data_IF_575352168581
#
_entry.id   IF_575352168581
#
_cell.length_a   1.000
_cell.length_b   1.000
_cell.length_c   1.000
_cell.angle_alpha   90.00
_cell.angle_beta   90.00
_cell.angle_gamma   90.00
#
_symmetry.space_group_name_H-M   'P 1'
#
loop_
_entity.id
_entity.type
_entity.pdbx_description
1 polymer ?
#
# COMPACT_ATOMS: atom_id res chain seq x y z
N UNK A 1 13.15 16.06 -7.63
CA UNK A 1 12.42 15.10 -8.21
C UNK A 1 11.70 14.32 -8.16
N UNK A 2 11.15 13.51 -9.19
CA UNK A 2 9.85 13.26 -9.37
C UNK A 2 10.43 11.45 -9.14
N UNK A 3 9.26 11.51 -8.45
CA UNK A 3 9.02 9.92 -7.51
C UNK A 3 8.70 8.87 -9.27
N UNK A 4 9.32 7.82 -8.44
CA UNK A 4 8.96 6.78 -9.01
C UNK A 4 7.72 6.35 -9.61
N UNK A 5 7.04 5.80 -10.44
CA UNK A 5 5.95 4.81 -10.61
C UNK A 5 5.97 4.18 -11.79
N UNK A 6 5.28 2.89 -11.19
CA UNK A 6 5.84 1.48 -12.31
C UNK A 6 4.29 1.19 -12.99
N UNK A 7 4.92 0.70 -14.40
CA UNK A 7 3.35 0.45 -14.90
C UNK A 7 2.96 -0.73 -15.10
N UNK A 8 3.33 -1.42 -14.22
CA UNK A 8 3.00 -2.81 -13.92
C UNK A 8 1.92 -2.74 -12.89
N UNK A 9 1.80 -1.79 -11.77
CA UNK A 9 0.70 -1.69 -10.53
C UNK A 9 -0.72 -0.93 -11.00
N UNK A 10 -1.44 -0.88 -10.24
CA UNK A 10 -2.59 -0.49 -9.85
C UNK A 10 -2.29 0.59 -8.93
N UNK A 11 -3.23 1.95 -8.84
CA UNK A 11 -2.69 3.09 -7.88
C UNK A 11 -4.18 3.33 -7.32
N UNK A 12 -3.97 3.82 -6.02
CA UNK A 12 -5.15 4.61 -5.56
C UNK A 12 -5.13 6.12 -5.30
N UNK A 13 -5.53 7.21 -5.40
CA UNK A 13 -5.78 8.50 -4.79
C UNK A 13 -5.31 9.25 -3.77
N UNK A 14 -5.13 8.02 -2.80
CA UNK A 14 -4.50 8.02 -1.46
C UNK A 14 -2.97 7.45 -1.43
N UNK A 15 -2.72 7.26 -2.42
CA UNK A 15 -0.87 6.90 -2.58
C UNK A 15 -0.93 5.43 -2.34
N UNK A 16 -1.74 4.79 -2.48
CA UNK A 16 -1.56 2.97 -2.44
C UNK A 16 -1.02 2.46 -3.29
N UNK A 17 0.01 1.51 -3.84
CA UNK A 17 0.08 1.02 -4.51
C UNK A 17 -0.28 -0.68 -4.60
N UNK A 18 -0.89 -1.30 -5.86
CA UNK A 18 -1.35 -2.47 -5.72
C UNK A 18 -0.79 -3.81 -6.61
N UNK A 19 -0.61 -4.78 -6.61
CA UNK A 19 0.48 -5.50 -7.36
C UNK A 19 -0.61 -6.87 -7.62
N UNK A 20 -0.90 -6.90 -8.51
CA UNK A 20 -1.74 -8.50 -8.95
C UNK A 20 -0.92 -9.74 -8.48
N UNK A 21 -1.67 -10.45 -7.81
CA UNK A 21 -1.23 -11.76 -7.77
C UNK A 21 -1.78 -13.08 -8.06
N UNK A 22 -2.40 -13.21 -8.87
CA UNK A 22 -3.70 -14.32 -9.02
C UNK A 22 -4.93 -13.58 -8.30
N UNK A 23 -4.82 -14.77 -7.43
CA UNK A 23 -6.47 -14.23 -6.49
C UNK A 23 -6.06 -13.28 -5.30
N UNK A 24 -4.94 -13.10 -5.71
CA UNK A 24 -4.82 -11.99 -4.00
C UNK A 24 -3.87 -10.70 -5.18
N UNK A 25 -3.95 -9.74 -3.78
CA UNK A 25 -2.95 -8.32 -4.01
C UNK A 25 -2.11 -7.98 -3.30
N UNK A 26 -0.63 -7.46 -3.82
CA UNK A 26 0.05 -7.01 -2.66
C UNK A 26 0.03 -5.72 -3.00
N UNK A 27 -0.08 -4.98 -1.45
CA UNK A 27 -0.76 -3.42 -1.28
C UNK A 27 0.45 -2.82 -0.62
N UNK A 28 0.85 -1.76 -1.02
CA UNK A 28 2.12 -0.59 -0.03
C UNK A 28 1.69 0.70 -0.90
N UNK A 29 2.66 1.34 -0.51
CA UNK A 29 2.24 2.91 -0.12
C UNK A 29 3.39 3.50 -1.77
N UNK A 30 3.51 4.27 -2.33
CA UNK A 30 4.05 4.78 -3.64
C UNK A 30 5.36 5.20 -2.59
N UNK A 31 6.32 5.33 -3.60
CA UNK A 31 6.89 6.35 -3.45
C UNK A 31 7.31 7.82 -3.18
N UNK A 32 5.59 8.25 -3.77
CA UNK A 32 5.65 9.94 -3.92
C UNK A 32 5.19 9.66 -2.43
N UNK A 33 4.21 8.50 -1.54
CA UNK A 33 3.78 9.06 -0.14
C UNK A 33 4.54 8.57 0.73
N UNK A 34 5.89 7.57 0.54
CA UNK A 34 7.09 7.78 1.44
C UNK A 34 7.92 9.26 1.65
N UNK A 35 8.04 9.98 0.28
CA UNK A 35 8.98 10.89 0.24
C UNK A 35 8.02 12.02 0.94
N UNK A 36 7.07 12.04 0.97
CA UNK A 36 6.37 13.18 1.64
C UNK A 36 5.97 12.50 3.09
N UNK A 37 6.21 11.69 3.57
CA UNK A 37 5.95 10.93 4.99
C UNK A 37 7.29 11.20 5.97
N UNK A 38 8.54 11.42 5.02
CA UNK A 38 9.81 11.30 5.36
C UNK A 38 10.07 10.32 6.13
N UNK A 39 11.54 9.90 6.95
CA UNK A 39 11.88 8.90 7.56
C UNK A 39 10.50 8.34 8.13
N UNK A 40 10.14 7.02 8.05
CA UNK A 40 8.85 6.06 8.72
C UNK A 40 9.87 5.28 10.14
N UNK A 41 9.37 5.32 10.99
CA UNK A 41 9.48 4.75 12.19
C UNK A 41 8.99 3.98 13.30
N UNK A 42 7.64 3.41 12.33
CA UNK A 42 7.26 2.63 12.79
C UNK A 42 5.49 2.68 11.54
N UNK A 43 4.86 0.96 11.99
CA UNK A 43 4.34 0.71 10.87
C UNK A 43 3.43 -0.69 11.90
N UNK A 44 2.37 -0.01 11.84
CA UNK A 44 0.92 -0.99 12.50
C UNK A 44 0.80 -1.50 11.24
N UNK A 45 0.68 -2.57 11.46
CA UNK A 45 -0.02 -3.87 10.47
C UNK A 45 -1.26 -4.59 10.52
N UNK A 46 -2.48 -5.29 10.15
CA UNK A 46 -3.34 -5.67 9.88
C UNK A 46 -3.38 -7.11 11.42
N UNK A 47 -4.42 -7.85 11.36
CA UNK A 47 -4.27 -9.40 11.75
C UNK A 47 -4.10 -10.05 10.19
N UNK A 48 -4.01 -11.25 10.44
CA UNK A 48 -3.51 -12.12 9.38
C UNK A 48 -5.77 -12.09 9.20
N UNK A 49 -6.20 -12.58 8.52
CA UNK A 49 -7.64 -12.80 8.81
C UNK A 49 -8.76 -11.88 8.66
N UNK A 50 -8.16 -10.68 8.81
CA UNK A 50 -9.29 -9.84 9.47
C UNK A 50 -9.64 -9.63 8.20
N UNK A 51 -11.27 -9.19 7.53
CA UNK A 51 -11.82 -8.61 6.74
C UNK A 51 -12.02 -7.37 6.38
N UNK A 52 -11.71 -6.93 5.31
CA UNK A 52 -12.13 -5.65 5.07
C UNK A 52 -12.64 -5.15 3.86
N UNK A 53 -13.07 -3.87 4.33
CA UNK A 53 -13.74 -3.31 3.21
C UNK A 53 -13.08 -2.14 2.46
N UNK A 54 -13.52 -1.88 0.84
CA UNK A 54 -12.68 -0.82 0.21
C UNK A 54 -13.11 0.48 1.03
N UNK A 55 -11.97 1.17 1.02
CA UNK A 55 -11.28 2.35 2.18
C UNK A 55 -11.59 2.08 3.49
N UNK A 56 -11.81 1.27 4.11
CA UNK A 56 -11.61 0.88 5.38
C UNK A 56 -9.72 1.11 5.94
N UNK A 57 -9.81 1.78 7.30
CA UNK A 57 -8.43 1.65 7.43
C UNK A 57 -7.67 0.41 7.70
N UNK A 58 -6.64 0.20 6.97
CA UNK A 58 -6.22 -1.38 6.93
C UNK A 58 -4.78 -1.25 7.89
N UNK A 59 -3.69 -0.33 7.73
CA UNK A 59 -2.48 -0.04 8.59
C UNK A 59 -2.53 1.73 8.41
N UNK A 60 -1.46 1.48 10.09
CA UNK A 60 -0.36 2.71 9.70
C UNK A 60 0.31 3.07 9.63
N UNK A 61 0.94 4.16 9.16
CA UNK A 61 2.26 3.98 8.66
C UNK A 61 2.64 5.19 9.58
N UNK A 62 3.85 5.38 10.55
CA UNK A 62 4.17 7.08 11.17
C UNK A 62 5.60 7.12 11.24
N UNK A 63 5.73 8.02 10.62
CA UNK A 63 7.06 9.12 10.66
C UNK A 63 7.57 9.60 11.27
N UNK A 64 8.80 10.38 11.69
CA UNK A 64 9.49 11.54 12.22
C UNK A 64 8.47 12.64 12.56
N UNK A 65 7.70 12.50 11.22
CA UNK A 65 6.90 14.26 10.55
C UNK A 65 5.67 14.19 11.39
N UNK A 66 5.06 12.83 10.82
CA UNK A 66 3.07 12.27 10.94
C UNK A 66 2.92 11.52 11.43
N UNK A 67 1.43 10.66 11.51
CA UNK A 67 0.83 9.27 11.37
C UNK A 67 0.11 9.66 10.54
N UNK A 68 0.04 8.42 9.66
CA UNK A 68 -0.31 8.29 7.95
C UNK A 68 -1.53 7.25 8.56
N UNK A 69 -2.79 7.19 8.05
CA UNK A 69 -3.12 6.06 8.31
C UNK A 69 -3.95 5.66 6.42
N UNK A 70 -3.30 4.57 6.02
CA UNK A 70 -3.41 3.61 4.54
C UNK A 70 -4.32 2.74 5.07
N UNK A 71 -5.56 2.98 3.78
CA UNK A 71 -6.78 2.56 2.93
C UNK A 71 -6.53 1.71 2.27
N UNK A 72 -7.62 1.17 2.88
CA UNK A 72 -8.14 -0.92 2.20
C UNK A 72 -8.29 -0.24 0.59
N UNK A 73 -7.67 -0.92 -0.41
CA UNK A 73 -7.72 -0.24 -1.56
C UNK A 73 -9.09 -1.30 -2.21
N UNK A 74 -8.85 -2.46 -2.17
CA UNK A 74 -9.97 -3.38 -2.49
C UNK A 74 -10.67 -3.34 -0.85
N UNK A 75 -11.83 -4.20 -1.30
CA UNK A 75 -12.32 -5.12 -0.14
C UNK A 75 -11.49 -6.80 -0.13
N UNK A 76 -11.61 -7.75 0.78
CA UNK A 76 -11.63 -9.00 1.05
C UNK A 76 -10.45 -9.25 2.49
N UNK A 77 -9.87 -10.10 2.35
CA UNK A 77 -9.33 -10.79 3.44
C UNK A 77 -8.03 -10.61 3.23
N UNK A 78 -7.66 -10.25 4.83
CA UNK A 78 -6.00 -10.20 5.03
C UNK A 78 -5.42 -11.45 4.61
N UNK A 79 -4.80 -11.78 3.72
CA UNK A 79 -3.77 -13.53 3.43
C UNK A 79 -2.47 -13.60 4.28
N UNK A 80 -2.12 -12.39 4.03
CA UNK A 80 -0.56 -12.29 4.61
C UNK A 80 -0.16 -10.56 4.66
N UNK A 81 1.02 -10.64 5.79
CA UNK A 81 1.54 -9.09 6.09
C UNK A 81 3.39 -9.46 6.22
N UNK A 82 3.58 -8.19 6.07
CA UNK A 82 5.01 -8.01 6.27
C UNK A 82 5.71 -8.01 7.67
N UNK A 83 6.10 -8.41 8.23
CA UNK A 83 6.03 -8.53 9.51
C UNK A 83 7.77 -7.93 9.87
N UNK A 84 8.50 -8.10 8.59
CA UNK A 84 9.67 -7.22 9.09
C UNK A 84 9.74 -6.14 8.82
N UNK A 85 8.76 -5.13 8.89
CA UNK A 85 8.05 -3.61 8.80
C UNK A 85 8.10 -3.87 10.03
N UNK A 86 7.87 -4.82 10.82
CA UNK A 86 7.61 -4.15 12.67
C UNK A 86 9.07 -3.96 13.48
N UNK A 87 10.00 -4.61 12.62
CA UNK A 87 12.12 -4.52 13.10
C UNK A 87 12.34 -3.42 12.14
N UNK A 88 12.12 -3.00 11.32
CA UNK A 88 12.71 -2.39 9.99
C UNK A 88 11.52 -1.56 9.46
N UNK A 89 11.07 -0.66 10.13
CA UNK A 89 9.83 0.37 9.21
C UNK A 89 10.97 0.61 8.13
N UNK A 90 12.33 1.50 8.02
CA UNK A 90 12.41 2.19 7.27
C UNK A 90 12.78 1.75 5.58
N UNK A 91 12.63 0.26 5.71
CA UNK A 91 12.49 -0.62 4.27
C UNK A 91 11.58 0.24 3.53
N UNK A 92 10.38 0.92 4.08
CA UNK A 92 9.36 1.37 3.32
C UNK A 92 10.11 2.52 2.36
N UNK A 93 11.13 3.37 2.94
CA UNK A 93 11.56 4.21 2.51
C UNK A 93 12.32 3.72 1.42
N UNK A 94 13.16 2.59 1.66
CA UNK A 94 14.23 2.19 1.11
C UNK A 94 13.83 1.57 -0.77
N UNK A 95 12.45 0.82 0.17
CA UNK A 95 12.21 -0.27 -0.81
C UNK A 95 10.86 -0.35 -0.95
N UNK A 96 9.99 0.75 -1.54
CA UNK A 96 8.60 0.86 -1.55
C UNK A 96 7.90 0.30 -2.12
N UNK A 97 8.41 -0.50 -3.68
CA UNK A 97 7.59 -1.00 -4.29
C UNK A 97 7.77 -2.59 -3.90
N UNK A 98 9.20 -2.92 -3.28
CA UNK A 98 9.43 -4.63 -3.58
C UNK A 98 9.42 -4.88 -1.80
N UNK A 99 10.33 -4.22 -0.84
CA UNK A 99 10.61 -5.02 0.41
C UNK A 99 9.89 -4.58 1.45
N UNK A 100 9.27 -3.26 0.89
CA UNK A 100 8.46 -2.32 1.74
C UNK A 100 6.93 -2.57 1.99
N UNK A 101 6.61 -3.96 0.97
CA UNK A 101 5.29 -3.92 0.99
C UNK A 101 4.55 -3.91 2.17
N UNK A 102 2.98 -3.93 2.41
CA UNK A 102 2.81 -3.69 3.43
C UNK A 102 1.37 -5.18 3.89
N UNK A 103 0.58 -5.29 3.12
CA UNK A 103 0.04 -6.30 3.36
C UNK A 103 -0.33 -7.14 1.89
N UNK A 104 -1.26 -8.53 2.01
CA UNK A 104 -1.87 -9.38 0.66
C UNK A 104 -2.67 -8.99 1.00
N UNK A 105 -3.67 -9.02 0.59
CA UNK A 105 -5.42 -9.02 0.21
C UNK A 105 -6.19 -10.30 -0.59
N UNK A 106 -6.97 -11.14 0.17
CA UNK A 106 -7.44 -12.21 -1.09
C UNK A 106 -8.85 -11.24 -1.37
N UNK A 107 -8.30 -10.89 -2.70
CA UNK A 107 -9.90 -10.08 -3.28
C UNK A 107 -11.62 -10.95 -2.98
N UNK A 108 -12.19 -10.11 -2.31
CA UNK A 108 -13.48 -10.80 -2.06
C UNK A 108 -14.32 -10.09 -3.91
N UNK A 109 -14.30 -8.89 -4.22
CA UNK A 109 -14.61 -8.42 -5.50
C UNK A 109 -13.88 -7.93 -6.29
N UNK A 110 -12.95 -8.69 -7.42
CA UNK A 110 -12.23 -8.37 -8.59
C UNK A 110 -12.36 -7.12 -9.48
N UNK A 111 -13.96 -7.05 -9.68
CA UNK A 111 -13.89 -5.90 -10.54
C UNK A 111 -14.00 -4.62 -9.66
N UNK A 112 -13.37 -4.97 -8.30
CA UNK A 112 -12.97 -3.05 -7.71
C UNK A 112 -11.60 -2.93 -8.18
N UNK A 113 -10.71 -3.80 -8.72
CA UNK A 113 -9.30 -3.95 -8.71
C UNK A 113 -9.47 -2.66 -10.19
N UNK A 114 -10.74 -2.78 -11.48
CA UNK A 114 -10.29 -2.53 -12.81
C UNK A 114 -10.95 -1.63 -12.06
N UNK A 115 -11.38 -0.81 -10.95
CA UNK A 115 -11.84 0.62 -11.26
C UNK A 115 -10.63 1.35 -10.45
N UNK A 116 -9.45 0.61 -10.08
CA UNK A 116 -7.87 1.06 -10.00
C UNK A 116 -7.31 2.34 -11.15
N UNK A 117 -6.79 3.32 -10.55
CA UNK A 117 -5.46 4.10 -11.38
C UNK A 117 -4.75 3.06 -12.23
N UNK A 118 -4.51 3.41 -13.08
CA UNK A 118 -3.28 3.24 -13.58
C UNK A 118 -2.05 4.02 -13.73
N UNK A 119 -0.97 3.64 -14.09
CA UNK A 119 -0.03 4.62 -13.92
C UNK A 119 0.04 5.91 -14.82
N UNK A 120 -0.51 5.89 -15.69
CA UNK A 120 -0.85 7.42 -16.54
C UNK A 120 -1.66 8.52 -15.75
N UNK A 121 -2.80 8.05 -14.98
CA UNK A 121 -3.42 8.48 -14.55
C UNK A 121 -3.03 8.98 -13.12
N UNK A 122 -2.39 8.09 -12.42
CA UNK A 122 -1.70 7.97 -11.72
C UNK A 122 -0.78 9.62 -10.96
N UNK A 123 -0.04 9.11 -12.65
CA UNK A 123 0.92 10.11 -12.74
C UNK A 123 0.27 12.02 -13.11
N UNK A 124 -0.79 12.00 -13.71
CA UNK A 124 -1.27 13.12 -13.65
C UNK A 124 -2.29 13.90 -12.28
N UNK A 125 -2.36 13.02 -11.44
CA UNK A 125 -2.64 13.10 -9.82
C UNK A 125 -1.83 13.66 -9.17
N UNK A 126 0.07 13.67 -9.42
CA UNK A 126 0.50 13.55 -8.47
C UNK A 126 1.76 14.83 -9.20
#
# INVERSE_FOLDING_TARGET
>A
MSSEIRDDLKYTESHEWIKIKGDTVIVGITDHAQSELTDIVFVELPEVGKVVKKGDELCIVESVKSVSEIYAPISGKIANINKNLEDIPETVNESPYDEGWLVEIEASDKSEIDKLLDANSYKKLI
#
